data_IF_977771753750
#
_entry.id   IF_977771753750
#
_cell.length_a   1.000
_cell.length_b   1.000
_cell.length_c   1.000
_cell.angle_alpha   90.00
_cell.angle_beta   90.00
_cell.angle_gamma   90.00
#
_symmetry.space_group_name_H-M   'P 1'
#
loop_
_entity.id
_entity.type
_entity.pdbx_description
1 polymer ?
#
# COMPACT_ATOMS: atom_id res chain seq x y z
N UNK A 1 11.27 -13.34 -2.15
CA UNK A 1 9.63 -12.67 -2.07
C UNK A 1 9.39 -13.41 -3.17
N UNK A 2 7.85 -13.96 -2.96
CA UNK A 2 6.65 -14.20 -4.12
C UNK A 2 5.92 -13.22 -4.17
N UNK A 3 5.41 -11.99 -4.82
CA UNK A 3 4.02 -11.52 -5.27
C UNK A 3 3.16 -12.00 -6.56
N UNK A 4 2.30 -11.92 -5.18
CA UNK A 4 0.86 -12.13 -5.91
C UNK A 4 -0.29 -11.22 -5.72
N UNK A 5 -1.61 -11.49 -5.84
CA UNK A 5 -2.69 -10.71 -5.50
C UNK A 5 -3.22 -11.19 -4.23
N UNK A 6 -3.55 -10.29 -3.46
CA UNK A 6 -4.32 -10.22 -2.62
C UNK A 6 -5.40 -11.41 -2.42
N UNK A 7 -5.95 -12.47 -1.36
CA UNK A 7 -6.84 -13.04 -1.28
C UNK A 7 -7.55 -13.35 -0.15
N UNK A 8 -9.05 -13.29 0.03
CA UNK A 8 -9.47 -13.52 1.21
C UNK A 8 -9.07 -14.11 2.40
N UNK A 9 -8.20 -15.31 2.34
CA UNK A 9 -7.18 -16.00 3.33
C UNK A 9 -6.35 -14.77 4.02
N UNK A 10 -6.22 -13.97 3.49
CA UNK A 10 -5.06 -13.15 3.55
C UNK A 10 -5.47 -12.39 4.72
N UNK A 11 -6.72 -11.90 4.98
CA UNK A 11 -7.18 -11.05 5.44
C UNK A 11 -6.56 -10.58 6.93
N UNK A 12 -6.74 -11.42 7.76
CA UNK A 12 -6.18 -11.50 9.35
C UNK A 12 -4.36 -11.42 9.32
N UNK A 13 -3.89 -12.05 8.20
CA UNK A 13 -2.14 -11.18 8.36
C UNK A 13 -2.24 -9.97 7.62
N UNK A 14 -3.14 -9.93 6.95
CA UNK A 14 -2.54 -8.26 6.65
C UNK A 14 -2.55 -7.14 7.19
N UNK A 15 -3.63 -7.41 8.12
CA UNK A 15 -4.19 -6.26 8.98
C UNK A 15 -3.45 -6.35 10.36
N UNK A 16 -2.75 -7.76 10.70
CA UNK A 16 -1.59 -7.85 11.58
C UNK A 16 -0.32 -7.12 11.14
N UNK A 17 -0.14 -7.52 9.90
CA UNK A 17 1.08 -6.85 9.19
C UNK A 17 1.11 -5.22 8.97
N UNK A 18 -0.19 -4.71 9.18
CA UNK A 18 -0.35 -3.33 8.94
C UNK A 18 0.22 -2.85 10.60
N UNK A 19 -0.60 -3.54 11.63
CA UNK A 19 -0.33 -3.12 12.68
C UNK A 19 0.69 -3.02 12.99
N UNK A 20 1.42 -4.06 13.00
CA UNK A 20 2.93 -4.02 12.95
C UNK A 20 3.65 -3.04 12.03
N UNK A 21 3.22 -2.63 11.64
CA UNK A 21 3.89 -1.42 10.47
C UNK A 21 3.59 0.04 11.10
N UNK A 22 2.99 0.04 11.96
CA UNK A 22 1.74 1.37 12.71
C UNK A 22 0.93 1.87 11.92
N UNK A 23 0.75 1.09 11.17
CA UNK A 23 -0.61 1.86 10.02
C UNK A 23 -1.73 1.68 10.30
N UNK A 24 -2.45 1.31 11.41
CA UNK A 24 -3.48 1.56 11.61
C UNK A 24 -4.08 2.86 12.09
N UNK A 25 -4.73 3.76 11.75
CA UNK A 25 -5.42 4.68 12.32
C UNK A 25 -6.97 4.60 13.14
N UNK A 26 -7.04 5.37 14.14
CA UNK A 26 -9.12 5.59 14.41
C UNK A 26 -9.75 5.72 13.37
N UNK A 27 -9.36 6.38 12.81
CA UNK A 27 -10.46 7.84 11.93
C UNK A 27 -10.26 6.29 10.10
N UNK A 28 -9.89 5.07 10.32
CA UNK A 28 -9.72 4.24 9.08
C UNK A 28 -9.99 2.79 9.74
N UNK A 29 -10.87 2.36 9.10
CA UNK A 29 -11.32 0.62 9.33
C UNK A 29 -10.73 0.01 8.53
N UNK A 30 -9.69 -0.95 8.87
CA UNK A 30 -8.80 -1.73 7.26
C UNK A 30 -9.67 -3.03 7.05
N UNK A 31 -10.47 -3.35 7.75
CA UNK A 31 -11.47 -3.97 7.18
C UNK A 31 -12.50 -3.24 6.14
N UNK A 32 -12.76 -2.52 6.40
CA UNK A 32 -13.65 -1.63 5.28
C UNK A 32 -12.57 -1.26 4.20
N UNK A 33 -11.94 -1.09 4.48
CA UNK A 33 -10.67 -0.24 3.23
C UNK A 33 -10.27 -1.42 2.62
N UNK A 34 -10.16 -2.90 2.58
CA UNK A 34 -10.22 -3.77 2.14
C UNK A 34 -11.21 -4.35 1.55
N UNK A 35 -12.32 -4.46 2.20
CA UNK A 35 -13.69 -4.48 1.39
C UNK A 35 -13.50 -3.75 0.40
N UNK A 36 -13.79 -2.40 0.64
CA UNK A 36 -13.93 -1.34 -0.74
C UNK A 36 -12.55 -1.73 -1.73
N UNK A 37 -11.40 -2.25 -1.60
CA UNK A 37 -10.57 -2.35 -2.43
C UNK A 37 -10.62 -3.69 -3.39
N UNK A 38 -11.54 -4.46 -2.66
CA UNK A 38 -12.08 -6.03 -3.16
C UNK A 38 -13.13 -5.62 -4.57
N UNK A 39 -13.93 -4.55 -4.82
CA UNK A 39 -14.88 -3.80 -5.96
C UNK A 39 -14.12 -3.08 -6.66
N UNK A 40 -13.02 -2.51 -6.39
CA UNK A 40 -11.99 -1.79 -7.67
C UNK A 40 -10.53 -2.05 -7.53
N UNK A 41 -10.36 -2.76 -8.76
CA UNK A 41 -8.91 -3.21 -9.22
C UNK A 41 -8.44 -4.52 -8.18
N UNK A 42 -8.99 -5.17 -8.00
CA UNK A 42 -8.68 -6.30 -6.36
C UNK A 42 -7.35 -6.77 -7.04
N UNK A 43 -7.36 -7.07 -8.05
CA UNK A 43 -5.77 -7.56 -8.68
C UNK A 43 -4.90 -6.70 -8.66
N UNK A 44 -5.00 -5.36 -8.17
CA UNK A 44 -3.93 -4.71 -8.13
C UNK A 44 -3.79 -4.44 -6.27
N UNK A 45 -4.10 -5.21 -5.49
CA UNK A 45 -3.88 -5.22 -3.99
C UNK A 45 -3.00 -6.70 -4.02
N UNK A 46 -1.53 -6.25 -3.56
CA UNK A 46 -0.47 -7.01 -4.01
C UNK A 46 -0.24 -7.37 -2.05
N UNK A 47 0.31 -8.92 -2.12
CA UNK A 47 0.84 -9.36 -1.05
C UNK A 47 2.24 -9.55 -1.74
N UNK A 48 3.09 -9.97 -0.43
CA UNK A 48 4.48 -10.45 -0.69
C UNK A 48 4.49 -11.66 0.07
N UNK A 49 5.18 -12.92 0.15
CA UNK A 49 4.94 -13.94 0.54
C UNK A 49 6.79 -14.46 0.91
N UNK A 50 6.80 -15.24 1.85
CA UNK A 50 8.43 -15.77 1.99
C UNK A 50 8.22 -17.18 1.75
N UNK A 51 9.13 -17.73 1.89
CA UNK A 51 9.37 -19.51 1.72
C UNK A 51 8.24 -20.53 2.45
N UNK A 52 8.23 -19.84 3.38
CA UNK A 52 6.88 -20.35 4.86
C UNK A 52 5.84 -20.31 4.51
N UNK A 53 5.10 -18.92 3.25
CA UNK A 53 4.24 -18.89 2.87
C UNK A 53 3.64 -17.65 3.76
N UNK A 54 4.50 -16.99 4.86
CA UNK A 54 3.75 -15.63 5.36
C UNK A 54 3.52 -14.57 4.27
N UNK A 55 2.72 -13.89 5.21
CA UNK A 55 2.48 -12.44 4.68
C UNK A 55 3.62 -11.44 5.16
N UNK A 56 4.72 -11.19 4.23
CA UNK A 56 5.41 -10.18 5.05
C UNK A 56 5.78 -8.89 4.23
N UNK A 57 4.89 -8.55 3.32
CA UNK A 57 4.57 -7.32 2.52
C UNK A 57 3.46 -6.83 1.79
N UNK A 58 2.75 -6.05 1.49
CA UNK A 58 1.59 -5.75 0.98
C UNK A 58 1.83 -4.18 0.46
N UNK A 59 1.13 -4.00 -0.94
CA UNK A 59 1.20 -2.60 -1.18
C UNK A 59 -0.52 -3.01 -1.84
N UNK A 60 -1.61 -1.76 -1.60
CA UNK A 60 -2.68 -1.44 -2.58
C UNK A 60 -2.61 -0.74 -3.35
N UNK A 61 -2.57 -1.04 -4.58
CA UNK A 61 -2.17 0.06 -5.92
C UNK A 61 -3.78 -0.09 -6.56
N UNK A 62 -4.08 0.86 -7.36
CA UNK A 62 -4.89 1.72 -8.00
C UNK A 62 -4.85 2.77 -9.00
N UNK A 63 -5.38 2.99 -10.38
CA UNK A 63 -5.28 3.38 -11.23
C UNK A 63 -7.12 4.19 -11.68
N UNK A 64 -7.04 5.70 -11.18
CA UNK A 64 -8.27 6.03 -11.09
C UNK A 64 -8.64 6.27 -13.08
N UNK A 65 -7.76 6.25 -13.65
CA UNK A 65 -8.22 7.27 -15.16
C UNK A 65 -7.32 7.99 -15.41
N UNK A 66 -6.50 8.95 -14.21
CA UNK A 66 -6.27 9.89 -14.49
C UNK A 66 -4.67 9.57 -13.49
N UNK A 67 -4.68 9.33 -12.58
CA UNK A 67 -3.53 8.71 -11.80
C UNK A 67 -3.53 7.47 -10.69
N UNK A 68 -2.09 7.04 -11.08
CA UNK A 68 -2.19 5.41 -9.83
C UNK A 68 -1.53 5.84 -8.45
N UNK A 69 -2.32 5.44 -7.77
CA UNK A 69 -1.91 5.77 -6.33
C UNK A 69 -1.70 4.19 -5.49
N UNK A 70 -0.83 4.52 -4.77
CA UNK A 70 -0.34 3.12 -3.77
C UNK A 70 -0.84 3.70 -2.34
N UNK A 71 -1.38 2.62 -1.57
CA UNK A 71 -1.69 2.96 -0.27
C UNK A 71 -1.52 1.57 0.46
N UNK A 72 -1.16 1.72 1.78
CA UNK A 72 -0.52 0.53 2.53
C UNK A 72 0.33 -0.24 2.13
N UNK A 73 1.67 0.67 1.96
CA UNK A 73 2.52 -0.59 1.42
C UNK A 73 3.24 -0.29 2.71
N UNK A 74 3.41 -1.88 3.18
CA UNK A 74 4.09 -2.22 4.40
C UNK A 74 5.09 -3.42 3.98
N UNK A 75 6.07 -3.56 4.83
CA UNK A 75 7.04 -4.76 4.64
C UNK A 75 7.15 -5.06 6.26
N UNK A 76 7.43 -6.08 6.62
CA UNK A 76 7.43 -6.78 8.02
C UNK A 76 8.44 -6.57 8.84
N UNK A 77 8.54 -5.67 10.09
CA UNK A 77 9.97 -5.20 10.69
C UNK A 77 10.86 -5.70 10.70
N UNK A 78 10.97 -7.15 10.41
CA UNK A 78 12.09 -8.24 10.51
C UNK A 78 12.18 -8.50 9.38
N UNK A 79 11.56 -8.05 8.40
CA UNK A 79 11.99 -7.75 6.95
C UNK A 79 12.66 -7.05 6.45
N UNK A 80 12.91 -6.15 6.70
CA UNK A 80 13.46 -4.67 6.19
C UNK A 80 14.87 -4.76 5.74
N UNK A 81 15.16 -3.83 4.92
CA UNK A 81 16.44 -3.96 4.18
C UNK A 81 16.65 -4.56 3.28
N UNK A 82 16.06 -5.73 3.22
CA UNK A 82 16.03 -6.82 2.04
C UNK A 82 15.67 -6.02 0.89
N UNK A 83 15.23 -5.06 0.63
CA UNK A 83 14.59 -4.32 -0.87
C UNK A 83 12.96 -5.09 -1.21
N UNK A 84 12.22 -5.26 -0.23
CA UNK A 84 11.12 -5.65 -0.36
C UNK A 84 9.79 -4.60 -1.27
N UNK A 85 10.01 -3.42 -0.22
CA UNK A 85 9.93 -2.47 -0.31
C UNK A 85 9.89 -2.07 -2.10
N UNK A 86 10.76 -2.36 -2.46
CA UNK A 86 11.12 -1.39 -3.70
C UNK A 86 10.68 -3.16 -5.02
N UNK A 87 10.86 -3.77 -4.67
CA UNK A 87 10.46 -5.40 -5.42
C UNK A 87 8.59 -4.58 -5.28
N UNK A 88 8.30 -4.62 -4.70
CA UNK A 88 6.45 -4.25 -4.54
C UNK A 88 6.74 -2.77 -5.08
N UNK A 89 7.01 -1.78 -5.45
CA UNK A 89 6.70 -0.66 -5.87
C UNK A 89 7.22 -0.58 -7.34
N UNK A 90 8.19 -1.89 -8.00
CA UNK A 90 8.59 -1.82 -9.27
C UNK A 90 7.25 -2.48 -9.71
N UNK A 91 7.08 -3.93 -9.11
CA UNK A 91 5.73 -4.71 -9.72
C UNK A 91 4.59 -3.71 -9.83
N UNK A 92 4.23 -2.81 -8.40
CA UNK A 92 3.07 -2.17 -8.76
C UNK A 92 3.24 -0.88 -9.84
N UNK A 93 4.10 -0.48 -10.14
CA UNK A 93 4.87 0.49 -11.24
C UNK A 93 4.34 -0.63 -12.79
N UNK A 94 5.02 -1.31 -12.73
CA UNK A 94 4.82 -2.49 -13.85
C UNK A 94 3.55 -2.43 -14.42
N UNK A 95 2.69 -2.71 -13.21
CA UNK A 95 0.95 -3.50 -13.27
C UNK A 95 0.29 -1.96 -13.74
N UNK A 96 0.76 -1.07 -13.17
CA UNK A 96 0.02 0.34 -13.88
C UNK A 96 0.50 0.22 -15.26
N UNK A 97 1.70 0.73 -15.18
CA UNK A 97 2.07 1.53 -16.88
C UNK A 97 1.38 0.71 -17.81
N UNK A 98 1.56 -1.13 -17.58
CA UNK A 98 0.55 -2.25 -18.63
C UNK A 98 -0.78 -1.43 -18.76
N UNK A 99 -1.47 -0.66 -17.91
CA UNK A 99 -2.72 -0.07 -17.49
C UNK A 99 -3.31 0.89 -18.40
N UNK A 100 -1.80 2.07 -18.75
CA UNK A 100 -1.94 3.00 -19.04
C UNK A 100 -1.93 4.26 -18.23
N UNK A 101 -1.47 4.02 -17.35
CA UNK A 101 -1.78 4.78 -16.18
C UNK A 101 0.03 5.71 -16.41
N UNK A 102 -0.48 7.06 -16.36
CA UNK A 102 0.64 8.26 -17.05
C UNK A 102 2.00 8.32 -15.30
N UNK A 103 0.98 7.85 -14.47
CA UNK A 103 1.89 8.94 -12.94
C UNK A 103 1.26 8.35 -11.46
N UNK A 104 2.18 7.73 -11.18
CA UNK A 104 2.17 7.50 -9.44
C UNK A 104 2.54 7.89 -8.64
N UNK A 105 1.18 8.51 -8.14
CA UNK A 105 0.72 8.90 -7.03
C UNK A 105 0.81 8.70 -5.38
N UNK A 106 1.30 9.14 -4.54
CA UNK A 106 1.72 8.24 -3.22
C UNK A 106 2.18 9.74 -1.94
N UNK A 107 1.19 9.18 -0.87
CA UNK A 107 1.17 10.52 0.18
C UNK A 107 2.03 9.62 1.15
N UNK A 108 2.65 10.46 2.08
CA UNK A 108 3.55 10.41 3.38
C UNK A 108 3.37 11.08 3.99
N UNK A 109 3.43 10.96 5.49
CA UNK A 109 3.17 11.70 6.07
C UNK A 109 4.59 12.76 6.24
N UNK A 110 3.98 14.20 6.91
CA UNK A 110 5.48 15.20 6.56
C UNK A 110 6.60 14.92 7.24
N UNK A 111 6.06 14.11 9.13
CA UNK A 111 7.40 13.76 9.71
C UNK A 111 7.87 12.45 9.51
N UNK A 112 7.71 11.50 8.69
CA UNK A 112 8.14 10.36 8.77
C UNK A 112 8.98 10.67 7.21
N UNK A 113 10.31 10.60 7.93
CA UNK A 113 12.19 11.02 7.49
C UNK A 113 12.05 10.10 6.77
N UNK A 114 12.10 9.16 7.19
CA UNK A 114 12.88 7.51 6.43
C UNK A 114 11.80 7.52 5.42
N UNK A 115 10.57 7.16 5.63
CA UNK A 115 9.93 6.79 4.31
C UNK A 115 9.91 7.91 3.37
N UNK A 116 10.13 9.01 3.31
CA UNK A 116 10.21 9.87 2.36
C UNK A 116 11.74 9.73 1.86
N UNK A 117 12.76 9.43 2.35
CA UNK A 117 13.51 9.12 1.48
C UNK A 117 13.73 7.90 0.67
N UNK A 118 13.03 7.05 1.57
CA UNK A 118 13.20 5.97 0.92
C UNK A 118 12.23 6.21 -0.50
N UNK A 119 11.15 6.72 -0.37
CA UNK A 119 10.75 7.14 -2.01
C UNK A 119 11.84 7.93 -2.77
N UNK A 120 12.20 8.79 -2.45
CA UNK A 120 13.47 9.96 -2.81
C UNK A 120 14.52 8.83 -3.95
N UNK A 121 15.29 7.28 -3.07
CA UNK A 121 15.93 6.65 -3.46
C UNK A 121 15.32 6.06 -4.63
N UNK A 122 13.65 5.55 -4.95
CA UNK A 122 13.19 4.85 -5.72
C UNK A 122 12.90 6.12 -6.72
N UNK A 123 13.26 7.10 -7.22
CA UNK A 123 13.58 8.13 -8.00
C UNK A 123 11.79 9.15 -8.00
N UNK A 124 11.07 8.87 -6.75
CA UNK A 124 9.57 9.91 -6.63
C UNK A 124 10.88 11.21 -6.39
N UNK A 125 9.89 12.21 -6.83
CA UNK A 125 9.63 13.54 -6.73
C UNK A 125 8.69 13.92 -5.73
N UNK A 126 9.09 15.22 -4.86
CA UNK A 126 8.01 15.54 -4.10
C UNK A 126 7.22 16.90 -5.14
N UNK A 127 5.91 16.31 -5.25
CA UNK A 127 5.18 17.07 -6.20
C UNK A 127 5.01 18.33 -5.30
N UNK A 128 4.58 19.61 -6.27
CA UNK A 128 4.21 21.11 -5.76
C UNK A 128 2.82 21.42 -5.81
N UNK A 129 1.77 20.85 -4.47
CA UNK A 129 0.69 20.54 -4.31
C UNK A 129 0.57 20.62 -3.12
N UNK A 130 -0.94 20.93 -2.27
CA UNK A 130 -1.62 20.85 -1.19
C UNK A 130 -2.64 19.73 -1.23
N UNK A 131 -2.38 18.82 -0.60
CA UNK A 131 -3.34 17.89 -0.01
C UNK A 131 -4.72 18.16 0.42
N UNK A 132 -5.72 17.95 -0.04
CA UNK A 132 -6.98 18.54 1.18
C UNK A 132 -7.81 16.82 0.99
N UNK A 133 -8.23 16.71 1.49
CA UNK A 133 -9.15 15.59 2.38
C UNK A 133 -10.55 15.72 3.24
N UNK A 134 -11.58 15.47 2.81
CA UNK A 134 -12.66 15.80 3.32
C UNK A 134 -13.32 14.05 3.60
N UNK A 135 -13.25 13.87 4.78
CA UNK A 135 -14.17 12.62 5.62
C UNK A 135 -16.03 12.50 5.17
N UNK A 136 -15.72 11.21 3.98
CA UNK A 136 -17.52 11.32 3.45
C UNK A 136 -18.21 9.85 4.49
N UNK A 137 -17.53 9.52 4.85
CA UNK A 137 -18.00 7.99 5.85
C UNK A 137 -17.04 7.89 6.91
N UNK A 138 -17.65 8.02 7.89
CA UNK A 138 -16.94 7.56 9.33
C UNK A 138 -16.26 6.03 9.33
N UNK A 139 -15.38 6.32 9.56
CA UNK A 139 -15.10 4.32 9.30
C UNK A 139 -14.39 4.13 11.07
N UNK A 140 -14.81 5.12 11.96
CA UNK A 140 -14.53 4.80 13.30
C UNK A 140 -14.88 3.22 13.74
N UNK A 141 -13.61 2.79 14.43
CA UNK A 141 -13.65 1.27 14.52
C UNK A 141 -14.72 1.23 15.66
N UNK A 142 -15.78 0.15 15.35
CA UNK A 142 -16.95 -0.45 16.46
C UNK A 142 -16.02 -1.96 16.56
N UNK A 143 -16.23 -2.15 17.71
CA UNK A 143 -15.47 -3.11 18.76
C UNK A 143 -16.41 -4.14 18.44
#
# INVERSE_FOLDING_TARGET
MKIRPYQTEDRDAVIALWDACGLLRAWNNPYRDIERKLGVQPELFLVGIDANQRIIASAMAGFDGHRGWVNYLAVAPDKRRLSLGRQLMNEAERLLAERGCPKLNLQVRTGNLEVLEFYRKLGYVQDDVVSFGKRLIHDQTQA
#
